data_IF_114103407016
#
_entry.id   IF_114103407016
#
_cell.length_a   1.000
_cell.length_b   1.000
_cell.length_c   1.000
_cell.angle_alpha   90.00
_cell.angle_beta   90.00
_cell.angle_gamma   90.00
#
_symmetry.space_group_name_H-M   'P 1'
#
loop_
_entity.id
_entity.type
_entity.pdbx_description
1 polymer ?
#
# COMPACT_ATOMS: atom_id res chain seq x y z
N UNK A 1 10.37 -9.53 -7.85
CA UNK A 1 9.80 -7.82 -7.55
C UNK A 1 9.07 -8.28 -5.66
N UNK A 2 8.92 -7.64 -4.64
CA UNK A 2 8.81 -7.72 -3.37
C UNK A 2 7.94 -6.42 -2.89
N UNK A 3 6.93 -6.83 -2.33
CA UNK A 3 6.01 -6.28 -2.17
C UNK A 3 5.70 -6.13 -0.38
N UNK A 4 5.25 -4.97 0.43
CA UNK A 4 5.52 -4.72 1.68
C UNK A 4 3.39 -4.60 1.54
N UNK A 5 3.03 -5.24 2.85
CA UNK A 5 1.54 -4.93 2.82
C UNK A 5 1.76 -4.54 4.54
N UNK A 6 0.74 -3.68 4.45
CA UNK A 6 0.48 -2.99 5.97
C UNK A 6 -0.97 -3.00 6.22
N UNK A 7 -1.29 -3.96 7.04
CA UNK A 7 -2.40 -4.35 7.18
C UNK A 7 -2.82 -4.76 8.99
N UNK A 8 -3.78 -4.18 9.58
CA UNK A 8 -4.20 -4.17 10.91
C UNK A 8 -4.55 -5.56 11.21
N UNK A 9 -5.59 -6.41 10.41
CA UNK A 9 -6.28 -7.27 10.33
C UNK A 9 -5.44 -8.31 9.71
N UNK A 10 -4.87 -9.29 10.49
CA UNK A 10 -4.27 -10.88 10.21
C UNK A 10 -4.49 -11.47 9.39
N UNK A 11 -5.98 -11.79 8.90
CA UNK A 11 -6.88 -12.99 8.58
C UNK A 11 -7.03 -12.13 6.96
N UNK A 12 -7.06 -11.04 6.96
CA UNK A 12 -6.82 -10.49 6.10
C UNK A 12 -5.03 -10.23 5.02
N UNK A 13 -4.71 -9.81 5.89
CA UNK A 13 -3.22 -9.84 5.77
C UNK A 13 -2.42 -10.92 5.11
N UNK A 14 -3.21 -12.45 6.17
CA UNK A 14 -2.38 -13.78 5.45
C UNK A 14 -2.89 -13.57 3.97
N UNK A 15 -4.46 -13.29 3.85
CA UNK A 15 -5.16 -13.77 2.12
C UNK A 15 -4.33 -13.08 1.54
N UNK A 16 -3.90 -12.01 1.23
CA UNK A 16 -3.21 -10.95 0.29
C UNK A 16 -2.25 -11.20 0.45
N UNK A 17 -0.81 -12.01 1.29
CA UNK A 17 -0.15 -12.82 1.21
C UNK A 17 0.10 -14.08 0.34
N UNK A 18 -1.00 -14.80 0.73
CA UNK A 18 -1.31 -16.28 -0.41
C UNK A 18 -1.10 -15.74 -1.88
N UNK A 19 -2.31 -14.48 -2.14
CA UNK A 19 -2.82 -14.21 -3.09
C UNK A 19 -1.47 -14.23 -4.05
N UNK A 20 -0.89 -12.77 -3.72
CA UNK A 20 0.26 -12.88 -4.19
C UNK A 20 1.63 -13.51 -4.32
N UNK A 21 1.55 -14.34 -3.00
CA UNK A 21 2.68 -15.40 -4.16
C UNK A 21 1.86 -16.58 -4.47
N UNK A 22 0.93 -17.05 -4.62
CA UNK A 22 0.15 -17.67 -6.11
C UNK A 22 0.44 -16.77 -7.46
N UNK A 23 0.35 -15.62 -7.47
CA UNK A 23 1.01 -14.66 -8.88
C UNK A 23 2.81 -14.81 -9.01
N UNK A 24 3.22 -15.23 -7.60
CA UNK A 24 4.59 -15.41 -7.53
C UNK A 24 5.50 -14.11 -7.75
N UNK A 25 5.14 -13.17 -6.81
CA UNK A 25 5.11 -12.07 -5.89
C UNK A 25 6.00 -12.59 -4.77
N UNK A 26 7.24 -11.53 -4.22
CA UNK A 26 7.36 -12.20 -2.73
C UNK A 26 6.92 -11.01 -2.18
N UNK A 27 6.42 -11.11 -0.51
CA UNK A 27 5.26 -10.32 0.07
C UNK A 27 5.94 -10.73 1.43
N UNK A 28 6.07 -9.39 1.97
CA UNK A 28 6.27 -9.24 4.03
C UNK A 28 5.14 -8.72 4.19
N UNK A 29 4.47 -8.75 5.02
CA UNK A 29 3.59 -8.29 5.98
C UNK A 29 3.66 -7.76 7.16
N UNK A 30 3.28 -6.88 7.50
CA UNK A 30 3.46 -6.25 8.66
C UNK A 30 1.97 -5.52 9.21
N UNK A 31 1.75 -5.09 10.26
CA UNK A 31 0.63 -4.60 10.76
C UNK A 31 0.52 -4.08 11.53
N UNK A 32 1.51 -2.91 11.38
CA UNK A 32 2.04 -1.52 12.42
C UNK A 32 2.30 -0.37 11.20
N UNK A 33 2.05 0.99 10.99
CA UNK A 33 2.77 1.70 10.44
C UNK A 33 4.66 1.70 11.24
N UNK A 34 4.59 1.54 12.07
CA UNK A 34 5.82 1.41 12.59
C UNK A 34 6.55 0.15 12.54
N UNK A 35 6.42 -0.62 11.93
CA UNK A 35 6.68 -1.90 11.60
C UNK A 35 6.88 -1.99 10.11
N UNK A 36 6.24 -1.16 9.52
CA UNK A 36 6.25 -0.91 7.84
C UNK A 36 7.44 0.15 7.65
N UNK A 37 7.68 1.24 8.74
CA UNK A 37 8.72 2.00 8.28
C UNK A 37 10.40 1.39 8.50
N UNK A 38 10.25 0.20 9.65
CA UNK A 38 11.14 -0.48 9.61
C UNK A 38 11.82 -1.53 8.70
N UNK A 39 10.57 -1.90 7.84
CA UNK A 39 10.72 -2.58 6.94
C UNK A 39 11.44 -1.75 5.50
N UNK A 40 10.81 -0.93 5.05
CA UNK A 40 11.71 0.13 4.19
C UNK A 40 12.45 0.22 4.51
N UNK A 41 13.03 0.67 5.63
CA UNK A 41 14.35 0.93 5.80
C UNK A 41 15.38 -0.20 6.14
N UNK A 42 15.52 -1.28 6.31
CA UNK A 42 15.75 -2.55 5.88
C UNK A 42 15.83 -3.13 4.73
N UNK A 43 14.75 -2.84 4.15
CA UNK A 43 14.26 -3.67 2.44
C UNK A 43 14.34 -2.88 1.71
N UNK A 44 14.46 -3.31 0.38
CA UNK A 44 14.07 -2.96 -1.07
C UNK A 44 12.92 -3.28 -1.69
N UNK A 45 11.58 -2.66 -1.31
CA UNK A 45 10.14 -2.95 -1.91
C UNK A 45 10.06 -2.10 -3.49
N UNK A 46 9.34 -2.72 -3.82
CA UNK A 46 8.68 -2.36 -5.25
C UNK A 46 7.27 -1.94 -5.28
N UNK A 47 6.68 -2.67 -4.34
CA UNK A 47 4.89 -1.53 -4.22
C UNK A 47 4.84 -1.40 -2.51
N UNK A 48 4.11 -0.62 -1.77
CA UNK A 48 3.38 -0.78 -0.40
C UNK A 48 2.17 -0.88 -1.02
N UNK A 49 1.69 -1.89 -0.26
CA UNK A 49 0.26 -1.73 -0.10
C UNK A 49 -0.04 -1.26 1.14
N UNK A 50 -1.24 -0.49 1.93
CA UNK A 50 -1.56 0.16 2.67
C UNK A 50 -2.75 0.30 3.39
N UNK A 51 -3.03 -0.43 4.27
CA UNK A 51 -4.16 0.14 4.64
C UNK A 51 -4.44 1.88 6.17
N UNK A 52 -5.29 2.66 5.76
CA UNK A 52 -5.37 3.72 6.38
C UNK A 52 -6.00 3.32 8.08
N UNK A 53 -6.20 2.61 8.00
CA UNK A 53 -7.24 1.55 9.74
C UNK A 53 -6.26 1.40 10.38
N UNK A 54 -4.51 2.05 10.68
CA UNK A 54 -3.72 1.09 10.95
C UNK A 54 -4.05 1.66 12.63
N UNK A 55 -3.70 0.49 13.73
CA UNK A 55 -4.24 0.68 15.20
C UNK A 55 -2.77 1.92 15.76
N UNK A 56 -1.44 2.09 15.25
CA UNK A 56 -0.68 2.74 15.65
C UNK A 56 -0.56 4.44 15.10
N UNK A 57 -1.35 4.81 14.21
CA UNK A 57 -1.26 6.18 13.78
C UNK A 57 -2.42 6.06 12.13
N UNK A 58 -2.59 6.75 11.69
CA UNK A 58 -3.78 6.90 10.40
C UNK A 58 -2.38 6.73 9.65
N UNK A 59 -2.84 6.08 8.51
CA UNK A 59 -1.99 5.33 7.06
C UNK A 59 -1.67 6.59 6.21
N UNK A 60 -2.52 7.59 6.39
CA UNK A 60 -2.26 8.96 5.58
C UNK A 60 -1.24 9.56 5.95
N UNK A 61 -1.13 9.48 7.18
CA UNK A 61 -0.33 10.46 7.83
C UNK A 61 1.13 9.55 7.95
N UNK A 62 1.24 7.73 7.67
CA UNK A 62 2.35 7.24 7.21
C UNK A 62 2.67 7.34 5.88
N UNK A 63 1.91 7.59 5.05
CA UNK A 63 1.91 7.84 3.78
C UNK A 63 2.89 9.30 3.38
N UNK A 64 2.31 10.39 4.21
CA UNK A 64 3.28 11.40 4.02
C UNK A 64 4.84 11.38 4.55
N UNK A 65 4.88 11.05 5.89
CA UNK A 65 5.88 10.38 6.24
C UNK A 65 7.14 10.17 5.53
N UNK A 66 6.59 9.04 4.63
CA UNK A 66 7.55 8.25 3.49
C UNK A 66 7.57 8.92 2.41
N UNK A 67 6.46 9.74 2.21
CA UNK A 67 6.79 10.61 1.03
C UNK A 67 8.31 12.05 1.32
N UNK A 68 8.11 12.48 2.52
CA UNK A 68 9.31 13.03 2.91
C UNK A 68 10.28 12.68 3.13
N UNK A 69 10.40 11.23 3.57
CA UNK A 69 12.08 10.72 3.21
C UNK A 69 12.24 10.44 1.97
N UNK A 70 11.53 10.95 1.09
CA UNK A 70 11.72 10.75 -0.40
C UNK A 70 11.88 8.98 -0.90
N UNK A 71 10.87 8.73 -0.06
CA UNK A 71 10.46 6.74 -0.83
C UNK A 71 9.38 7.23 -2.25
N UNK A 72 10.16 6.59 -3.55
CA UNK A 72 9.91 7.16 -4.24
C UNK A 72 8.83 5.70 -4.96
N UNK A 73 8.51 4.96 -4.00
CA UNK A 73 7.54 3.64 -4.16
C UNK A 73 6.72 3.75 -4.93
N UNK A 74 5.68 3.18 -5.56
CA UNK A 74 4.09 3.15 -5.46
C UNK A 74 3.74 2.61 -4.20
N UNK A 75 2.70 3.26 -4.17
CA UNK A 75 1.93 3.07 -2.86
C UNK A 75 0.38 3.20 -3.58
N UNK A 76 -0.22 1.95 -3.08
CA UNK A 76 -1.39 1.30 -3.19
C UNK A 76 -2.36 1.32 -1.91
N UNK A 77 -3.22 2.41 -1.63
CA UNK A 77 -4.01 2.39 -0.52
C UNK A 77 -5.64 1.04 -0.76
N UNK A 78 -5.23 0.63 0.55
CA UNK A 78 -6.29 -0.53 0.14
C UNK A 78 -6.90 -0.29 2.07
N UNK A 79 -8.68 0.18 1.58
CA UNK A 79 -8.68 1.07 2.65
C UNK A 79 -10.44 0.65 2.59
N UNK A 80 -11.85 0.66 3.92
CA UNK A 80 -13.40 0.18 3.83
C UNK A 80 -13.26 1.62 3.81
N UNK A 81 -12.55 3.13 4.02
CA UNK A 81 -12.77 4.07 4.20
C UNK A 81 -13.81 4.35 2.48
N UNK A 82 -14.48 4.68 2.09
CA UNK A 82 -15.18 4.66 0.91
C UNK A 82 -14.77 6.24 0.56
N UNK A 83 -14.83 7.09 1.59
CA UNK A 83 -15.40 9.19 1.40
C UNK A 83 -14.58 9.61 0.31
N UNK A 84 -15.93 10.01 -0.66
CA UNK A 84 -14.41 11.20 -2.05
C UNK A 84 -13.37 11.62 -1.53
N UNK A 85 -13.35 12.45 -0.15
CA UNK A 85 -12.72 13.40 0.23
C UNK A 85 -11.19 11.89 0.69
N UNK A 86 -12.15 11.15 1.21
CA UNK A 86 -10.09 10.26 1.90
C UNK A 86 -9.74 9.76 0.33
N UNK A 87 -10.38 9.49 -0.26
CA UNK A 87 -9.32 9.41 -1.79
C UNK A 87 -8.87 10.54 -2.68
N UNK A 88 -9.28 11.54 -2.73
CA UNK A 88 -9.04 12.75 -2.86
C UNK A 88 -7.19 13.11 -1.72
N UNK A 89 -8.09 13.11 -0.62
CA UNK A 89 -6.77 13.46 0.35
C UNK A 89 -5.49 12.07 -0.28
N UNK A 90 -5.60 11.05 -0.20
CA UNK A 90 -4.61 10.06 -0.37
C UNK A 90 -3.86 9.95 -1.99
N UNK A 91 -4.77 10.86 -3.22
CA UNK A 91 -4.05 11.26 -4.32
C UNK A 91 -3.28 12.27 -3.97
N UNK A 92 -3.49 13.13 -3.15
CA UNK A 92 -3.15 14.64 -3.07
C UNK A 92 -1.80 14.10 -2.29
N UNK A 93 -1.91 13.46 -1.64
CA UNK A 93 -0.47 13.11 -0.81
C UNK A 93 0.66 12.01 -1.22
N UNK A 94 0.13 11.72 -2.45
CA UNK A 94 1.07 10.84 -3.29
C UNK A 94 0.44 9.54 -3.08
N UNK A 95 -0.39 9.19 -2.82
CA UNK A 95 -0.71 7.54 -3.12
C UNK A 95 -0.91 7.08 -4.92
N UNK A 96 -0.84 5.94 -5.30
CA UNK A 96 -0.50 6.04 -6.40
C UNK A 96 -1.92 4.99 -7.32
N UNK A 97 -2.33 4.40 -6.02
CA UNK A 97 -3.88 4.29 -7.02
C UNK A 97 -5.01 4.02 -5.45
N UNK A 98 -5.93 3.40 -5.31
CA UNK A 98 -6.59 3.66 -4.05
C UNK A 98 -7.79 2.10 -4.30
N UNK A 99 -8.01 1.46 -3.95
CA UNK A 99 -8.79 0.15 -3.97
C UNK A 99 -9.59 0.40 -2.32
N UNK A 100 -11.17 0.51 -2.74
CA UNK A 100 -11.98 0.13 -1.39
C UNK A 100 -12.46 -1.60 -0.92
N UNK A 101 -12.45 -1.74 0.33
CA UNK A 101 -12.85 -3.15 0.49
C UNK A 101 -14.61 -2.64 0.53
N UNK A 102 -14.60 -4.38 0.13
CA UNK A 102 -14.22 -5.33 -0.37
C UNK A 102 -13.70 -5.60 -1.93
N UNK A 103 -12.47 -5.70 -2.35
CA UNK A 103 -12.30 -5.77 -3.80
C UNK A 103 -12.08 -7.09 -4.11
N UNK A 104 -12.31 -7.56 -5.31
CA UNK A 104 -11.88 -8.80 -6.00
C UNK A 104 -10.91 -8.56 -6.30
N UNK A 105 -9.69 -10.12 -6.39
CA UNK A 105 -8.40 -9.67 -6.73
C UNK A 105 -8.15 -9.41 -7.90
N UNK A 106 -8.87 -9.83 -8.79
CA UNK A 106 -9.17 -9.47 -10.47
C UNK A 106 -8.75 -7.52 -10.64
N UNK A 107 -8.86 -6.94 -9.59
CA UNK A 107 -8.68 -5.22 -9.85
C UNK A 107 -7.47 -4.69 -9.36
N UNK A 108 -6.27 -5.63 -8.60
CA UNK A 108 -5.11 -5.98 -8.60
C UNK A 108 -4.43 -6.21 -10.16
N UNK A 109 -4.81 -7.06 -10.85
CA UNK A 109 -4.62 -6.15 -12.64
C UNK A 109 -5.02 -5.50 -13.31
N UNK A 110 -4.88 -4.54 -12.47
CA UNK A 110 -5.14 -2.97 -13.52
C UNK A 110 -3.51 -2.68 -13.85
N UNK A 111 -3.24 -2.52 -15.06
CA UNK A 111 -1.99 -2.47 -15.32
C UNK A 111 -1.29 -1.11 -15.07
N UNK A 112 -0.07 -0.87 -13.69
CA UNK A 112 -0.39 0.89 -13.62
C UNK A 112 0.36 1.98 -14.79
N UNK A 113 -0.28 2.86 -14.72
CA UNK A 113 0.14 3.53 -15.48
C UNK A 113 1.73 4.20 -15.85
N UNK A 114 2.88 3.55 -16.16
CA UNK A 114 4.30 4.23 -16.11
C UNK A 114 4.12 5.66 -16.26
N UNK A 115 4.77 6.42 -15.15
CA UNK A 115 4.98 7.78 -15.32
C UNK A 115 5.43 8.07 -16.78
N UNK A 116 4.10 8.76 -17.40
CA UNK A 116 5.23 9.20 -19.61
C UNK A 116 5.77 10.19 -19.03
N UNK A 117 7.30 9.70 -18.98
CA UNK A 117 8.45 10.27 -19.58
C UNK A 117 8.16 11.42 -20.39
N UNK A 118 7.90 12.56 -19.89
CA UNK A 118 7.84 13.88 -20.69
C UNK A 118 9.09 14.14 -21.47
N UNK A 119 9.42 14.61 -22.97
CA UNK A 119 10.68 14.91 -23.46
C UNK A 119 10.79 15.99 -22.82
#
# INVERSE_FOLDING_TARGET
MKILIVEDDTLLLQGLILAAQTEGYACDGVTTARMAEQSLEAGHYSLVVLDLGLPDEDGLHFLARIRQKKYTLPVLILTARDTLTDKIAGLDVGADDYLVKPFALEELHRPYPRPATTP
#
